data_IF_494210028300
#
_entry.id   IF_494210028300
#
_cell.length_a   1.000
_cell.length_b   1.000
_cell.length_c   1.000
_cell.angle_alpha   90.00
_cell.angle_beta   90.00
_cell.angle_gamma   90.00
#
_symmetry.space_group_name_H-M   'P 1'
#
loop_
_entity.id
_entity.type
_entity.pdbx_description
1 polymer ?
#
# COMPACT_ATOMS: atom_id res chain seq x y z
N UNK A 1 -0.04 -13.45 18.63
CA UNK A 1 1.29 -13.81 18.16
C UNK A 1 1.10 -13.82 16.40
N UNK A 2 0.14 -15.06 15.80
CA UNK A 2 0.54 -15.36 14.22
C UNK A 2 -0.87 -14.30 13.37
N UNK A 3 -1.84 -13.62 14.90
CA UNK A 3 -3.09 -12.94 14.33
C UNK A 3 -2.89 -11.40 13.76
N UNK A 4 -1.84 -11.13 14.67
CA UNK A 4 -1.29 -9.68 14.26
C UNK A 4 -0.65 -9.39 13.10
N UNK A 5 0.43 -10.49 12.40
CA UNK A 5 1.23 -10.46 11.04
C UNK A 5 -0.01 -10.94 10.03
N UNK A 6 -0.77 -11.56 10.39
CA UNK A 6 -1.95 -12.11 9.15
C UNK A 6 -2.70 -11.14 8.88
N UNK A 7 -3.31 -10.59 9.77
CA UNK A 7 -4.23 -9.35 9.85
C UNK A 7 -3.03 -8.62 8.83
N UNK A 8 -2.06 -8.25 9.64
CA UNK A 8 -1.15 -6.92 8.33
C UNK A 8 -0.91 -7.68 7.34
N UNK A 9 -0.90 -8.68 6.83
CA UNK A 9 -0.50 -9.44 5.61
C UNK A 9 -1.19 -9.10 4.58
N UNK A 10 -2.70 -9.64 5.28
CA UNK A 10 -3.96 -9.34 4.44
C UNK A 10 -4.45 -7.88 3.77
N UNK A 11 -4.36 -6.94 4.63
CA UNK A 11 -4.72 -5.55 4.94
C UNK A 11 -3.33 -5.21 3.54
N UNK A 12 -2.54 -5.63 3.43
CA UNK A 12 -0.93 -5.09 2.33
C UNK A 12 -2.07 -5.53 1.07
N UNK A 13 -1.66 -7.05 1.11
CA UNK A 13 -2.39 -7.77 -0.24
C UNK A 13 -3.24 -6.98 -0.38
N UNK A 14 -4.42 -6.46 0.37
CA UNK A 14 -5.61 -6.13 -0.38
C UNK A 14 -5.66 -4.77 -0.87
N UNK A 15 -5.04 -3.85 -0.17
CA UNK A 15 -4.36 -2.74 -0.61
C UNK A 15 -3.60 -2.61 -2.14
N UNK A 16 -2.98 -3.54 -2.25
CA UNK A 16 -2.04 -3.70 -3.51
C UNK A 16 -2.52 -4.25 -4.24
N UNK A 17 -3.67 -4.86 -3.92
CA UNK A 17 -4.81 -4.90 -4.99
C UNK A 17 -5.66 -4.06 -5.59
N UNK A 18 -6.10 -3.00 -4.66
CA UNK A 18 -6.89 -1.87 -5.06
C UNK A 18 -5.82 -1.22 -5.81
N UNK A 19 -4.84 -0.88 -5.44
CA UNK A 19 -3.44 0.10 -6.21
C UNK A 19 -3.63 -0.37 -6.87
N UNK A 20 -3.37 -1.52 -7.57
CA UNK A 20 -2.59 -1.99 -9.02
C UNK A 20 -3.91 -2.21 -9.95
N UNK A 21 -5.02 -2.27 -9.42
CA UNK A 21 -6.24 -1.87 -10.18
C UNK A 21 -6.56 -0.84 -10.68
N UNK A 22 -6.42 -0.09 -10.36
CA UNK A 22 -6.02 1.82 -10.27
C UNK A 22 -5.10 1.63 -11.25
N UNK A 23 -3.70 1.38 -11.32
CA UNK A 23 -2.48 1.43 -11.67
C UNK A 23 -2.94 0.63 -13.67
N UNK A 24 -4.17 -0.10 -13.56
CA UNK A 24 -4.14 -0.97 -14.60
C UNK A 24 -5.33 0.03 -15.29
N UNK A 25 -6.37 0.35 -14.60
CA UNK A 25 -7.36 1.68 -14.90
C UNK A 25 -6.92 2.92 -15.46
N UNK A 26 -5.33 3.24 -14.82
CA UNK A 26 -4.81 4.96 -15.25
C UNK A 26 -4.19 4.27 -16.66
N UNK A 27 -3.64 3.23 -17.10
CA UNK A 27 -3.07 2.64 -18.08
C UNK A 27 -4.26 2.56 -18.87
N UNK A 28 -5.26 1.54 -18.68
CA UNK A 28 -6.26 1.85 -20.01
C UNK A 28 -6.97 3.16 -20.34
N UNK A 29 -6.84 4.36 -19.61
CA UNK A 29 -7.75 5.34 -18.96
C UNK A 29 -6.60 5.78 -20.25
N UNK A 30 -5.18 6.01 -20.62
CA UNK A 30 -4.29 6.38 -21.51
C UNK A 30 -4.42 6.33 -23.00
N UNK A 31 -4.68 4.69 -22.86
CA UNK A 31 -4.98 4.06 -24.10
C UNK A 31 -6.28 4.14 -24.46
N UNK A 32 -7.47 5.17 -23.91
CA UNK A 32 -8.37 5.47 -24.52
C UNK A 32 -8.11 6.63 -24.92
N UNK A 33 -7.69 7.70 -24.32
CA UNK A 33 -7.17 9.14 -24.40
C UNK A 33 -6.53 9.54 -26.07
N UNK A 34 -5.61 8.10 -25.96
CA UNK A 34 -5.48 8.42 -27.41
C UNK A 34 -6.00 8.20 -29.03
N UNK A 35 -7.20 7.26 -28.40
CA UNK A 35 -8.50 7.48 -29.64
C UNK A 35 -9.22 8.64 -29.66
N UNK A 36 -9.18 9.39 -28.55
CA UNK A 36 -10.41 10.58 -28.52
C UNK A 36 -9.67 11.02 -29.81
N UNK A 37 -10.43 11.90 -30.81
CA UNK A 37 -9.84 12.89 -31.72
C UNK A 37 -9.99 14.13 -31.40
N UNK A 38 -8.76 14.80 -31.58
CA UNK A 38 -8.79 16.32 -30.87
C UNK A 38 -9.74 17.53 -32.12
N UNK A 39 -10.84 18.15 -31.04
CA UNK A 39 -11.72 19.37 -31.89
C UNK A 39 -10.19 20.15 -32.53
N UNK A 40 -9.88 20.27 -33.54
CA UNK A 40 -9.06 21.39 -33.92
C UNK A 40 -10.04 22.17 -34.27
N UNK A 41 -9.94 23.75 -33.24
CA UNK A 41 -10.87 24.87 -33.52
C UNK A 41 -10.17 25.08 -34.77
N UNK A 42 -11.04 25.15 -35.79
CA UNK A 42 -11.17 25.58 -37.11
C UNK A 42 -12.00 26.32 -37.04
N UNK A 43 -10.98 27.91 -36.89
CA UNK A 43 -12.35 29.15 -36.82
C UNK A 43 -12.31 29.23 -38.50
N UNK A 44 -13.13 28.57 -39.24
CA UNK A 44 -13.32 28.20 -40.61
C UNK A 44 -14.00 29.53 -40.74
N UNK A 45 -13.62 30.56 -41.27
CA UNK A 45 -14.29 31.95 -41.68
C UNK A 45 -15.45 31.68 -42.95
N UNK A 46 -16.50 31.08 -43.21
CA UNK A 46 -17.38 31.20 -44.04
C UNK A 46 -17.26 32.51 -44.69
N UNK A 47 -17.78 33.00 -46.00
CA UNK A 47 -17.57 34.33 -46.63
C UNK A 47 -18.94 34.19 -46.62
N UNK A 48 -20.21 33.77 -45.54
CA UNK A 48 -21.71 34.27 -45.26
C UNK A 48 -21.76 34.17 -43.94
N UNK A 49 -22.02 35.72 -43.73
CA UNK A 49 -21.89 35.69 -41.92
C UNK A 49 -23.17 34.86 -41.38
N UNK A 50 -23.64 33.63 -41.50
CA UNK A 50 -24.13 32.66 -40.18
C UNK A 50 -23.14 31.77 -39.87
N UNK A 51 -22.67 32.28 -38.39
CA UNK A 51 -22.33 31.72 -37.68
C UNK A 51 -23.27 30.61 -37.08
N UNK A 52 -23.62 29.29 -37.37
CA UNK A 52 -24.39 28.64 -36.55
C UNK A 52 -23.31 28.00 -35.30
N UNK A 53 -23.15 28.79 -34.41
CA UNK A 53 -23.04 28.09 -32.93
C UNK A 53 -23.85 27.17 -32.94
N UNK A 54 -23.24 25.58 -33.25
CA UNK A 54 -23.38 24.40 -32.88
C UNK A 54 -23.70 24.21 -31.48
N UNK A 55 -24.24 25.01 -30.34
CA UNK A 55 -24.28 24.22 -28.93
C UNK A 55 -23.04 25.26 -28.04
N UNK A 56 -23.36 26.01 -27.53
CA UNK A 56 -22.73 26.45 -26.48
C UNK A 56 -22.60 25.68 -25.37
N UNK A 57 -22.08 24.44 -25.05
CA UNK A 57 -22.00 23.35 -24.06
C UNK A 57 -21.03 24.34 -23.43
N UNK A 58 -21.01 24.58 -22.55
CA UNK A 58 -20.06 24.98 -21.32
C UNK A 58 -20.05 23.78 -20.43
N UNK A 59 -18.59 22.93 -19.71
CA UNK A 59 -18.68 21.59 -19.37
C UNK A 59 -17.63 20.81 -19.71
N UNK A 60 -17.60 19.54 -19.13
CA UNK A 60 -16.61 18.53 -19.09
C UNK A 60 -16.52 17.90 -20.63
N UNK A 61 -15.57 17.94 -21.95
CA UNK A 61 -15.52 17.25 -22.89
C UNK A 61 -16.29 16.11 -22.83
N UNK A 62 -17.53 14.98 -23.24
CA UNK A 62 -18.08 13.90 -22.56
C UNK A 62 -17.45 12.72 -23.12
N UNK A 63 -16.49 12.85 -24.47
CA UNK A 63 -15.61 11.30 -25.05
C UNK A 63 -14.64 11.68 -23.46
N UNK A 64 -14.42 12.59 -22.72
CA UNK A 64 -12.99 12.78 -21.78
C UNK A 64 -13.77 12.16 -20.57
N UNK A 65 -14.73 12.37 -20.28
CA UNK A 65 -15.38 12.01 -18.73
C UNK A 65 -16.20 10.96 -19.39
N UNK A 66 -16.36 9.91 -20.02
CA UNK A 66 -17.32 9.23 -20.26
C UNK A 66 -15.84 7.83 -20.50
N UNK A 67 -14.63 8.59 -20.91
CA UNK A 67 -13.60 7.10 -20.93
C UNK A 67 -13.22 7.47 -19.50
N UNK A 68 -12.99 8.32 -18.84
CA UNK A 68 -12.55 8.32 -17.44
C UNK A 68 -13.69 7.54 -16.28
N UNK A 69 -14.84 7.82 -16.59
CA UNK A 69 -15.75 7.07 -15.60
C UNK A 69 -15.74 5.83 -16.06
N UNK A 70 -15.60 5.18 -16.99
CA UNK A 70 -15.80 3.88 -17.77
C UNK A 70 -13.88 3.03 -17.39
N UNK A 71 -13.13 3.99 -17.28
CA UNK A 71 -11.86 2.92 -16.58
C UNK A 71 -11.53 3.77 -14.97
N UNK A 72 -11.36 4.58 -14.40
CA UNK A 72 -10.54 5.08 -13.37
C UNK A 72 -11.83 5.00 -12.56
N UNK A 73 -13.19 5.56 -12.36
CA UNK A 73 -14.30 5.43 -11.71
C UNK A 73 -14.93 3.76 -11.75
N UNK A 74 -14.50 3.21 -12.91
CA UNK A 74 -14.80 1.84 -13.00
C UNK A 74 -14.03 0.66 -12.36
N UNK A 75 -13.15 0.84 -11.28
CA UNK A 75 -12.18 -0.03 -10.79
C UNK A 75 -13.33 -0.56 -9.55
N UNK A 76 -13.21 -1.80 -8.93
CA UNK A 76 -14.31 -2.63 -8.39
C UNK A 76 -14.43 -1.93 -6.80
N UNK A 77 -13.27 -1.17 -6.66
CA UNK A 77 -13.50 -0.31 -5.11
C UNK A 77 -13.98 1.18 -5.20
N UNK A 78 -14.23 1.44 -6.08
CA UNK A 78 -14.53 2.94 -6.14
C UNK A 78 -16.09 3.24 -5.47
N UNK A 79 -16.80 2.85 -5.38
CA UNK A 79 -18.16 3.33 -5.17
C UNK A 79 -18.22 2.85 -3.40
N UNK A 80 -17.20 2.05 -2.88
CA UNK A 80 -17.29 1.37 -1.21
C UNK A 80 -16.31 2.63 -1.15
N UNK A 81 -14.85 2.97 -1.42
CA UNK A 81 -13.85 3.70 -1.40
C UNK A 81 -14.08 5.33 -0.91
N UNK A 82 -14.38 5.52 -2.42
CA UNK A 82 -14.71 7.23 -2.33
C UNK A 82 -16.27 7.77 -3.03
N UNK A 83 -17.42 7.08 -3.90
CA UNK A 83 -18.41 7.64 -4.22
C UNK A 83 -18.52 8.70 -4.76
N UNK A 84 -17.37 9.70 -5.13
CA UNK A 84 -16.98 10.65 -5.48
C UNK A 84 -17.78 10.92 -7.19
N UNK A 85 -18.30 12.13 -7.27
CA UNK A 85 -18.72 12.68 -8.75
C UNK A 85 -17.62 13.16 -9.52
N UNK A 86 -17.62 12.64 -10.84
CA UNK A 86 -16.47 12.72 -11.77
C UNK A 86 -15.45 14.08 -11.27
N UNK A 87 -16.29 15.29 -10.91
CA UNK A 87 -15.38 16.74 -11.08
C UNK A 87 -14.85 16.78 -9.52
N UNK A 88 -14.94 16.00 -8.71
CA UNK A 88 -14.40 15.80 -7.51
C UNK A 88 -13.30 14.90 -7.58
N UNK A 89 -13.49 13.74 -7.84
CA UNK A 89 -12.54 13.37 -7.93
C UNK A 89 -11.31 13.33 -8.98
N UNK A 90 -11.92 13.14 -10.39
CA UNK A 90 -11.24 14.54 -11.73
C UNK A 90 -10.05 14.85 -10.72
N UNK A 91 -10.46 16.17 -9.69
CA UNK A 91 -9.62 17.18 -9.41
C UNK A 91 -8.86 17.04 -8.33
N UNK A 92 -9.30 15.63 -7.35
CA UNK A 92 -8.30 15.09 -6.68
C UNK A 92 -7.18 14.76 -7.57
N UNK A 93 -7.12 13.76 -8.26
CA UNK A 93 -6.71 13.45 -9.11
C UNK A 93 -5.69 13.94 -10.06
N UNK A 94 -6.22 15.37 -10.66
CA UNK A 94 -5.45 15.96 -11.45
C UNK A 94 -5.64 17.62 -10.68
N UNK A 95 -4.51 17.84 -10.36
CA UNK A 95 -4.42 19.54 -9.83
C UNK A 95 -5.49 20.62 -10.41
N UNK A 96 -5.94 21.32 -9.26
CA UNK A 96 -6.74 22.68 -9.65
C UNK A 96 -6.82 23.05 -10.40
N UNK A 97 -5.62 23.39 -11.24
CA UNK A 97 -5.45 24.06 -12.51
C UNK A 97 -6.08 23.34 -13.74
N UNK A 98 -6.22 21.75 -14.29
CA UNK A 98 -6.68 20.95 -15.19
C UNK A 98 -8.38 21.03 -15.07
N UNK A 99 -8.60 20.79 -13.50
CA UNK A 99 -10.09 21.33 -13.80
C UNK A 99 -10.59 22.51 -13.75
N UNK A 100 -9.87 23.85 -13.65
CA UNK A 100 -10.33 25.06 -13.98
C UNK A 100 -9.90 25.31 -16.04
N UNK A 101 -9.51 24.54 -16.35
CA UNK A 101 -9.33 24.31 -17.46
C UNK A 101 -10.39 23.49 -18.48
N UNK A 102 -11.23 22.71 -17.97
CA UNK A 102 -12.18 21.63 -18.02
C UNK A 102 -13.36 22.57 -18.06
N UNK A 103 -13.62 23.29 -17.06
CA UNK A 103 -14.71 24.41 -16.65
C UNK A 103 -15.19 25.51 -17.95
N UNK A 104 -13.54 25.72 -18.18
CA UNK A 104 -13.34 27.47 -19.40
C UNK A 104 -13.51 26.57 -21.21
N UNK A 105 -13.44 25.23 -20.95
CA UNK A 105 -13.34 24.92 -22.67
C UNK A 105 -14.05 23.42 -22.81
N UNK A 106 -15.07 23.56 -23.97
CA UNK A 106 -15.64 22.33 -23.78
C UNK A 106 -15.24 21.32 -24.91
N UNK A 107 -14.48 21.67 -25.79
CA UNK A 107 -13.49 20.98 -26.77
C UNK A 107 -12.14 20.30 -26.17
N UNK A 108 -11.93 19.27 -26.56
CA UNK A 108 -10.90 18.63 -25.62
C UNK A 108 -9.70 18.86 -26.94
N UNK A 109 -9.48 20.01 -26.44
CA UNK A 109 -8.38 20.48 -27.34
C UNK A 109 -6.86 20.43 -27.43
N UNK A 110 -5.90 20.36 -28.26
CA UNK A 110 -4.46 19.94 -28.12
C UNK A 110 -4.09 20.05 -26.83
N UNK A 111 -3.91 21.51 -26.32
CA UNK A 111 -3.25 21.62 -24.87
C UNK A 111 -3.85 20.86 -23.82
N UNK A 112 -5.44 20.74 -23.79
CA UNK A 112 -6.08 20.23 -22.31
C UNK A 112 -5.94 18.55 -22.51
N UNK A 113 -5.27 18.14 -23.77
CA UNK A 113 -5.08 16.71 -23.90
C UNK A 113 -3.59 16.17 -23.23
N UNK A 114 -3.33 17.37 -23.62
CA UNK A 114 -2.02 17.30 -23.36
C UNK A 114 -1.34 17.09 -21.96
N UNK A 115 -2.09 17.83 -21.26
CA UNK A 115 -1.82 17.75 -19.66
C UNK A 115 -2.91 16.72 -19.96
N UNK A 116 -3.73 16.40 -20.09
CA UNK A 116 -4.73 15.37 -19.09
C UNK A 116 -3.62 13.92 -19.74
N UNK A 117 -3.21 13.66 -20.22
CA UNK A 117 -2.36 12.59 -20.88
C UNK A 117 -1.02 12.65 -19.93
N UNK A 118 -0.44 14.07 -19.67
CA UNK A 118 0.70 14.32 -18.41
C UNK A 118 0.21 13.30 -17.17
N UNK A 119 -0.88 13.73 -16.46
CA UNK A 119 -1.79 13.93 -15.13
C UNK A 119 -1.95 12.47 -15.00
N UNK A 120 -2.50 11.46 -15.95
CA UNK A 120 -2.80 10.06 -16.33
C UNK A 120 -1.13 9.48 -16.42
N UNK A 121 -0.06 9.83 -17.05
CA UNK A 121 0.76 8.99 -16.87
C UNK A 121 1.99 9.25 -15.41
N UNK A 122 1.61 10.72 -14.86
CA UNK A 122 1.90 10.64 -13.15
C UNK A 122 1.38 9.80 -12.65
N UNK A 123 0.29 9.76 -12.56
CA UNK A 123 -0.99 9.39 -11.69
C UNK A 123 -0.67 7.40 -12.06
N UNK A 124 -0.63 7.04 -13.19
CA UNK A 124 -0.13 5.76 -13.60
C UNK A 124 1.12 5.34 -12.76
N UNK A 125 2.22 6.38 -12.86
CA UNK A 125 3.56 5.92 -12.11
C UNK A 125 3.43 6.08 -10.43
N UNK A 126 2.91 7.18 -10.13
CA UNK A 126 2.51 6.70 -8.30
C UNK A 126 1.94 5.68 -8.18
N UNK A 127 1.27 4.95 -8.46
CA UNK A 127 0.70 4.11 -8.24
C UNK A 127 1.70 2.29 -8.63
N UNK A 128 2.57 2.62 -9.74
CA UNK A 128 3.26 1.34 -9.78
C UNK A 128 4.39 1.72 -9.28
N UNK A 129 4.83 2.86 -8.99
CA UNK A 129 6.06 2.89 -7.33
C UNK A 129 5.34 2.60 -6.49
N UNK A 130 4.12 2.92 -5.70
CA UNK A 130 3.60 2.70 -4.56
C UNK A 130 3.37 0.67 -4.44
N UNK A 131 2.29 0.32 -6.03
CA UNK A 131 2.41 -1.11 -5.46
C UNK A 131 3.91 -1.85 -5.55
N UNK A 132 5.62 -1.49 -6.03
CA UNK A 132 6.33 -1.37 -5.70
C UNK A 132 7.09 -1.86 -4.20
N UNK A 133 6.55 -0.46 -3.01
CA UNK A 133 6.44 -0.39 -2.21
C UNK A 133 5.11 -1.46 -1.65
N UNK A 134 4.71 -1.66 -1.39
CA UNK A 134 3.53 -2.63 -1.17
C UNK A 134 3.86 -4.25 -0.92
N UNK A 135 4.92 -4.71 -2.40
CA UNK A 135 5.08 -6.03 -2.71
C UNK A 135 6.53 -5.61 -1.42
N UNK A 136 7.55 -5.26 -1.67
CA UNK A 136 8.07 -4.61 -0.63
C UNK A 136 8.14 -5.39 0.87
N UNK A 137 6.56 -4.39 1.31
CA UNK A 137 6.53 -4.66 2.75
C UNK A 137 5.66 -5.76 2.85
N UNK A 138 5.02 -6.74 1.46
CA UNK A 138 4.78 -8.33 1.62
C UNK A 138 5.57 -9.19 2.06
N UNK A 139 6.99 -9.34 1.52
CA UNK A 139 7.97 -10.17 1.33
C UNK A 139 8.54 -9.24 2.51
N UNK A 140 8.78 -8.39 3.47
CA UNK A 140 9.39 -8.12 5.01
C UNK A 140 8.46 -8.95 5.71
N UNK A 141 6.63 -8.74 5.99
CA UNK A 141 6.12 -9.24 6.76
C UNK A 141 6.24 -10.59 6.64
N UNK A 142 6.43 -11.44 5.52
CA UNK A 142 6.60 -13.02 5.15
C UNK A 142 7.53 -13.07 5.77
N UNK A 143 8.89 -12.71 5.65
CA UNK A 143 10.33 -12.99 6.21
C UNK A 143 9.92 -13.08 7.65
N UNK A 144 9.25 -12.09 8.47
CA UNK A 144 8.89 -11.52 9.67
C UNK A 144 8.51 -12.92 10.66
N UNK A 145 7.30 -13.35 9.26
CA UNK A 145 6.30 -14.26 9.91
C UNK A 145 7.01 -15.77 10.01
N UNK A 146 7.80 -15.51 8.72
CA UNK A 146 8.43 -16.90 8.52
C UNK A 146 9.38 -17.47 10.21
N UNK A 147 10.48 -16.37 10.37
CA UNK A 147 11.46 -16.09 11.46
C UNK A 147 10.38 -16.15 12.90
N UNK A 148 9.78 -15.60 12.98
CA UNK A 148 8.57 -15.64 14.32
C UNK A 148 8.18 -16.91 14.86
N UNK A 149 7.85 -17.50 13.68
CA UNK A 149 6.97 -18.87 13.67
C UNK A 149 8.10 -19.55 13.86
N UNK A 150 8.93 -19.71 13.41
CA UNK A 150 10.44 -20.56 13.58
C UNK A 150 11.08 -20.82 14.58
N UNK A 151 11.20 -19.43 15.30
CA UNK A 151 11.23 -19.56 17.06
C UNK A 151 10.46 -19.88 17.94
N UNK A 152 8.98 -19.48 17.41
CA UNK A 152 8.08 -20.20 18.34
C UNK A 152 7.75 -21.64 18.41
N UNK A 153 7.90 -22.27 17.28
CA UNK A 153 7.88 -23.82 17.37
C UNK A 153 9.37 -24.45 18.14
N UNK A 154 10.27 -23.98 17.84
CA UNK A 154 11.27 -24.28 18.62
C UNK A 154 11.17 -24.49 20.12
N UNK A 155 10.37 -22.82 20.62
CA UNK A 155 10.48 -23.13 22.16
C UNK A 155 8.90 -24.29 22.39
N UNK A 156 7.95 -24.50 21.62
CA UNK A 156 6.52 -24.62 21.46
C UNK A 156 7.02 -26.70 21.63
N UNK A 157 8.21 -27.35 21.15
CA UNK A 157 8.39 -28.43 20.65
C UNK A 157 8.98 -28.78 21.88
N UNK A 158 9.88 -28.08 22.15
CA UNK A 158 10.43 -27.86 23.95
C UNK A 158 9.66 -27.59 25.01
N UNK A 159 8.49 -27.57 25.19
CA UNK A 159 7.11 -27.53 26.27
C UNK A 159 6.76 -28.64 26.81
N UNK A 160 6.85 -30.12 25.47
CA UNK A 160 6.06 -31.14 26.31
C UNK A 160 6.68 -31.79 27.17
N UNK A 161 7.62 -31.45 27.70
CA UNK A 161 8.79 -32.24 28.66
C UNK A 161 8.17 -31.20 30.24
N UNK A 162 7.28 -31.88 30.97
CA UNK A 162 7.96 -30.94 32.41
C UNK A 162 9.15 -30.37 32.82
N UNK A 163 9.75 -29.01 32.99
CA UNK A 163 10.75 -29.20 33.59
C UNK A 163 11.46 -29.54 34.83
N UNK A 164 9.95 -29.89 35.69
CA UNK A 164 10.30 -31.12 36.26
C UNK A 164 11.11 -32.43 36.43
N UNK A 165 10.46 -32.82 35.17
CA UNK A 165 10.74 -34.06 34.85
C UNK A 165 12.18 -33.86 34.13
N UNK A 166 12.98 -32.55 33.81
CA UNK A 166 14.05 -32.99 32.84
C UNK A 166 14.98 -33.08 34.24
N UNK A 167 16.41 -33.92 33.40
CA UNK A 167 17.83 -33.63 33.80
C UNK A 167 18.47 -32.43 34.11
N UNK A 168 19.70 -32.16 34.92
CA UNK A 168 20.18 -30.82 35.05
C UNK A 168 20.63 -30.84 33.36
N UNK A 169 20.85 -31.53 33.00
CA UNK A 169 21.97 -31.40 31.71
C UNK A 169 20.79 -31.38 30.06
N UNK A 170 19.41 -31.59 30.80
CA UNK A 170 18.44 -31.39 29.43
C UNK A 170 17.68 -29.52 29.88
N UNK A 171 17.75 -29.28 31.33
CA UNK A 171 17.38 -28.39 31.50
C UNK A 171 18.37 -26.71 30.70
N UNK A 172 19.55 -27.54 30.94
CA UNK A 172 21.25 -26.40 31.12
C UNK A 172 21.00 -26.14 29.08
N UNK A 173 20.56 -27.23 28.47
CA UNK A 173 20.17 -27.74 26.85
C UNK A 173 19.06 -26.29 26.58
N UNK A 174 18.26 -26.57 27.42
CA UNK A 174 16.67 -25.43 27.06
C UNK A 174 16.93 -24.50 27.62
N UNK A 175 17.94 -24.21 28.42
CA UNK A 175 18.30 -22.54 28.62
C UNK A 175 18.80 -22.25 27.49
N UNK A 176 20.41 -22.73 26.96
CA UNK A 176 21.27 -22.62 26.03
C UNK A 176 20.22 -22.31 24.88
N UNK A 177 19.33 -23.36 24.43
CA UNK A 177 17.90 -23.06 23.23
C UNK A 177 17.56 -21.79 23.48
N UNK A 178 16.52 -21.58 24.50
CA UNK A 178 16.31 -20.21 24.89
C UNK A 178 16.67 -18.74 24.39
N UNK A 179 18.10 -18.81 24.91
CA UNK A 179 19.22 -17.74 24.27
C UNK A 179 19.10 -17.49 23.23
N UNK A 180 19.72 -18.23 22.78
CA UNK A 180 19.89 -18.74 21.61
C UNK A 180 18.21 -17.91 20.48
N UNK A 181 17.20 -18.44 21.04
CA UNK A 181 16.26 -17.75 20.10
C UNK A 181 16.15 -16.28 21.09
N UNK A 182 16.59 -15.73 21.52
CA UNK A 182 15.96 -14.15 22.31
C UNK A 182 17.25 -14.19 21.18
N UNK A 183 18.38 -14.20 21.13
CA UNK A 183 19.68 -13.31 20.18
C UNK A 183 18.66 -12.85 18.38
N UNK A 184 18.28 -14.00 18.14
CA UNK A 184 17.96 -14.31 16.91
C UNK A 184 16.10 -13.45 16.99
N UNK A 185 15.81 -13.24 17.78
CA UNK A 185 14.57 -12.44 17.84
C UNK A 185 15.09 -11.14 18.09
N UNK A 186 16.49 -10.50 18.50
CA UNK A 186 16.74 -9.26 18.38
C UNK A 186 17.39 -9.05 17.11
N UNK A 187 18.23 -9.77 16.94
CA UNK A 187 18.77 -9.81 15.29
C UNK A 187 17.47 -9.05 14.04
N UNK A 188 16.64 -10.05 14.62
CA UNK A 188 15.02 -9.82 13.53
C UNK A 188 14.18 -8.06 14.14
N UNK A 189 14.49 -7.67 14.96
CA UNK A 189 14.14 -6.74 15.52
C UNK A 189 14.63 -5.45 14.83
N UNK A 190 15.81 -6.11 15.19
CA UNK A 190 16.89 -4.60 14.53
C UNK A 190 16.69 -5.04 12.66
N UNK A 191 16.83 -6.06 12.48
CA UNK A 191 16.56 -5.99 10.60
C UNK A 191 15.07 -5.20 10.26
N UNK A 192 13.89 -5.43 11.11
CA UNK A 192 12.73 -4.87 10.95
C UNK A 192 13.06 -3.12 11.31
N UNK A 193 13.58 -2.72 12.20
CA UNK A 193 13.68 -1.77 12.48
C UNK A 193 14.23 -0.80 11.30
N UNK A 194 15.32 -1.33 10.61
CA UNK A 194 16.21 -0.97 9.56
C UNK A 194 15.54 -0.86 8.47
N UNK A 195 14.31 -2.05 8.23
CA UNK A 195 13.55 -1.50 6.98
C UNK A 195 12.95 -0.28 7.06
N UNK A 196 11.32 -0.72 8.25
CA UNK A 196 10.89 0.82 8.62
C UNK A 196 11.66 1.83 8.53
N UNK A 197 12.81 2.39 8.99
CA UNK A 197 13.60 3.98 8.53
C UNK A 197 14.12 3.83 7.28
N UNK A 198 14.31 2.67 6.07
CA UNK A 198 14.33 2.54 4.55
C UNK A 198 13.50 3.12 3.96
N UNK A 199 12.20 2.65 4.41
CA UNK A 199 11.01 2.88 3.93
C UNK A 199 10.34 4.28 3.80
N UNK A 200 10.54 4.25 5.22
CA UNK A 200 10.39 6.03 5.58
C UNK A 200 11.47 7.56 5.01
N UNK A 201 12.66 6.92 5.23
CA UNK A 201 13.82 7.79 4.93
C UNK A 201 13.55 8.23 3.45
N UNK A 202 12.69 7.91 2.12
CA UNK A 202 12.54 7.92 0.87
C UNK A 202 11.66 8.53 0.62
N UNK A 203 10.72 8.91 1.56
CA UNK A 203 9.28 9.90 1.33
C UNK A 203 9.67 11.43 0.98
N UNK A 204 9.76 12.24 0.19
CA UNK A 204 9.36 13.40 -0.22
C UNK A 204 8.46 13.93 0.89
N UNK A 205 8.50 15.00 1.54
CA UNK A 205 7.78 15.05 2.49
C UNK A 205 6.13 15.30 3.18
N UNK A 206 5.28 15.07 1.69
CA UNK A 206 4.47 14.95 1.82
C UNK A 206 3.54 14.19 1.33
N UNK A 207 4.08 12.65 2.11
CA UNK A 207 3.32 11.41 2.15
C UNK A 207 3.30 11.06 3.77
N UNK A 208 2.00 10.94 3.67
CA UNK A 208 1.79 10.20 5.37
C UNK A 208 2.51 8.90 5.40
N UNK A 209 3.37 8.42 6.54
CA UNK A 209 4.45 7.29 6.81
C UNK A 209 3.40 6.17 6.36
N UNK A 210 4.00 5.25 5.33
CA UNK A 210 3.51 3.52 4.88
C UNK A 210 2.75 3.26 5.89
N UNK A 211 3.57 3.08 7.53
CA UNK A 211 3.08 2.52 8.49
C UNK A 211 1.56 3.01 8.91
N UNK A 212 1.79 3.94 8.92
CA UNK A 212 0.19 5.16 9.56
C UNK A 212 -0.47 5.06 8.23
N UNK A 213 -0.55 4.43 6.71
CA UNK A 213 -1.28 4.84 6.44
C UNK A 213 -1.79 3.62 6.38
N UNK A 214 -1.09 2.03 6.45
CA UNK A 214 -1.31 0.58 6.20
C UNK A 214 -2.32 0.60 7.44
N UNK A 215 -1.90 0.66 8.37
CA UNK A 215 -1.35 0.07 10.14
C UNK A 215 -2.40 0.66 11.03
N UNK A 216 -3.82 0.57 11.59
CA UNK A 216 -4.70 1.51 12.47
C UNK A 216 -3.84 1.06 13.90
N UNK A 217 -4.48 -0.10 14.26
CA UNK A 217 -3.61 -0.38 15.87
C UNK A 217 -3.46 -2.49 15.56
N UNK A 218 -2.16 -2.90 15.61
CA UNK A 218 -0.79 -1.86 16.11
C UNK A 218 -0.30 -1.44 14.78
N UNK A 219 0.51 0.09 14.93
CA UNK A 219 0.70 0.49 13.75
C UNK A 219 2.48 -0.28 13.43
N UNK A 220 2.77 -0.66 13.95
CA UNK A 220 3.72 -1.69 13.68
C UNK A 220 4.00 -3.11 13.85
N UNK A 221 3.19 -3.91 13.45
CA UNK A 221 2.86 -5.40 13.93
C UNK A 221 3.51 -6.20 13.80
N UNK A 222 4.57 -6.27 13.15
CA UNK A 222 5.79 -7.52 13.20
C UNK A 222 6.76 -6.74 14.37
N UNK A 223 6.73 -5.36 15.03
CA UNK A 223 7.37 -5.41 16.12
C UNK A 223 6.36 -5.66 17.47
N UNK A 224 4.95 -5.38 17.36
CA UNK A 224 4.23 -5.99 18.26
C UNK A 224 4.08 -7.53 18.22
N UNK A 225 4.44 -8.34 17.62
CA UNK A 225 4.82 -9.73 17.47
C UNK A 225 5.98 -10.01 18.00
N UNK A 226 6.97 -9.63 17.78
CA UNK A 226 8.27 -9.05 18.35
C UNK A 226 8.46 -9.29 19.91
N UNK A 227 7.33 -8.20 20.24
CA UNK A 227 7.09 -8.12 21.86
C UNK A 227 6.68 -9.23 22.46
N UNK A 228 6.02 -9.76 21.52
CA UNK A 228 4.77 -10.71 22.53
C UNK A 228 6.16 -11.99 22.53
N UNK A 229 6.84 -12.29 21.47
CA UNK A 229 7.84 -13.22 21.60
C UNK A 229 8.57 -13.45 22.23
N UNK A 230 9.50 -12.01 22.50
CA UNK A 230 10.06 -12.04 23.70
C UNK A 230 9.50 -11.92 25.36
N UNK A 231 8.67 -11.81 25.76
CA UNK A 231 7.98 -11.87 27.03
C UNK A 231 7.71 -13.32 27.04
N UNK A 232 7.37 -14.09 25.81
CA UNK A 232 7.13 -15.81 25.69
C UNK A 232 8.81 -16.02 26.46
N UNK A 233 9.71 -15.77 25.85
CA UNK A 233 10.98 -16.52 25.97
C UNK A 233 11.96 -16.32 26.99
N UNK A 234 11.19 -15.03 27.56
CA UNK A 234 12.17 -14.16 28.92
C UNK A 234 11.30 -14.96 29.91
N UNK A 235 9.51 -15.30 30.02
CA UNK A 235 9.20 -16.16 30.73
C UNK A 235 9.85 -17.73 30.49
N UNK A 236 9.88 -18.25 29.86
CA UNK A 236 10.70 -19.42 29.83
C UNK A 236 11.79 -19.58 30.13
N UNK A 237 12.90 -18.43 29.80
CA UNK A 237 14.02 -18.43 30.76
C UNK A 237 14.16 -18.66 32.11
N UNK A 238 13.04 -17.32 32.81
CA UNK A 238 12.93 -17.63 34.07
C UNK A 238 12.54 -18.78 35.04
N UNK A 239 11.71 -19.15 34.22
CA UNK A 239 11.52 -20.88 34.21
C UNK A 239 12.54 -21.53 34.75
N UNK A 240 12.86 -21.78 33.67
CA UNK A 240 14.15 -22.65 33.51
C UNK A 240 15.29 -21.99 34.77
N UNK A 241 15.74 -20.92 34.77
CA UNK A 241 16.83 -20.76 35.57
C UNK A 241 16.52 -20.87 36.88
N UNK A 242 15.08 -20.83 37.36
CA UNK A 242 14.56 -21.25 38.76
C UNK A 242 14.46 -22.50 39.08
N UNK A 243 14.22 -23.58 38.29
CA UNK A 243 14.23 -25.51 38.06
C UNK A 243 15.91 -25.19 38.16
N UNK A 244 16.45 -24.27 37.49
CA UNK A 244 18.56 -25.16 37.25
C UNK A 244 18.59 -24.53 38.95
N UNK A 245 18.38 -24.04 40.25
CA UNK A 245 18.93 -22.94 41.26
C UNK A 245 18.27 -24.01 42.05
N UNK A 246 17.26 -24.66 41.97
CA UNK A 246 16.70 -25.86 42.68
C UNK A 246 16.71 -27.16 42.95
N UNK A 247 17.83 -27.64 41.52
CA UNK A 247 18.35 -28.82 41.22
C UNK A 247 19.58 -28.68 41.87
#
# INVERSE_FOLDING_TARGET
MTTHLESAYNCVREERRRVDDERTAFKTFLRRLDRITVESTNTQLSPSGMTVNTANTTGVPPKLQSAYESTVMAVPHYDIDYDEPFEVHFGAEFSDKLTAMLSVSPAFTPQLRGAVIAGAQKNYKERAEFVTRLDQELESLLTAQTEATSIYEKIEVNDHTPLSNRSFNELLALYALVCRQQDRLDELAVSRQHTIARVNHGINSNLVDLHTYLYDEPTFPVLAAIAELATTLHTAQCRIERELIYR
#
